data_IF_813434507687
#
_entry.id   IF_813434507687
#
_cell.length_a   1.000
_cell.length_b   1.000
_cell.length_c   1.000
_cell.angle_alpha   90.00
_cell.angle_beta   90.00
_cell.angle_gamma   90.00
#
_symmetry.space_group_name_H-M   'P 1'
#
loop_
_entity.id
_entity.type
_entity.pdbx_description
1 polymer ?
#
# COMPACT_ATOMS: atom_id res chain seq x y z
N UNK A 1 -1.92 14.18 -36.19
CA UNK A 1 -1.76 13.83 -37.31
C UNK A 1 0.05 12.87 -37.34
N UNK A 2 0.48 13.71 -36.60
CA UNK A 2 2.12 13.44 -36.38
C UNK A 2 2.81 12.31 -35.37
N UNK A 3 1.52 11.38 -34.88
CA UNK A 3 2.21 11.18 -33.27
C UNK A 3 3.03 9.99 -33.61
N UNK A 4 2.48 8.58 -35.06
CA UNK A 4 3.03 7.47 -34.99
C UNK A 4 4.68 7.70 -35.63
N UNK A 5 5.07 9.03 -36.57
CA UNK A 5 6.23 9.59 -37.00
C UNK A 5 7.06 9.92 -35.70
N UNK A 6 6.47 10.72 -34.90
CA UNK A 6 7.90 11.05 -33.27
C UNK A 6 7.54 9.27 -32.85
N UNK A 7 6.89 8.41 -32.37
CA UNK A 7 6.72 7.42 -31.71
C UNK A 7 7.85 6.54 -32.39
N UNK A 8 7.71 6.19 -33.57
CA UNK A 8 9.04 5.49 -34.12
C UNK A 8 9.89 6.28 -34.39
N UNK A 9 10.10 7.25 -34.53
CA UNK A 9 11.87 8.03 -34.43
C UNK A 9 12.68 8.32 -33.21
N UNK A 10 11.78 7.98 -32.22
CA UNK A 10 12.36 7.60 -30.64
C UNK A 10 12.82 6.05 -30.75
N UNK A 11 11.68 5.47 -30.62
CA UNK A 11 11.98 3.67 -31.09
C UNK A 11 13.42 3.17 -31.84
N UNK A 12 13.45 4.06 -33.28
CA UNK A 12 14.70 3.59 -33.60
C UNK A 12 15.68 4.75 -33.35
N UNK A 13 16.11 5.63 -32.79
CA UNK A 13 16.68 6.38 -31.29
C UNK A 13 17.03 5.42 -30.60
N UNK A 14 16.32 4.69 -29.75
CA UNK A 14 16.64 3.91 -28.86
C UNK A 14 17.51 2.25 -29.21
N UNK A 15 17.16 2.36 -30.31
CA UNK A 15 17.78 1.07 -31.17
C UNK A 15 19.11 1.47 -31.37
N UNK A 16 19.73 2.63 -32.41
CA UNK A 16 20.66 3.41 -32.73
C UNK A 16 22.00 3.75 -31.00
N UNK A 17 20.83 4.07 -30.08
CA UNK A 17 21.94 4.01 -28.57
C UNK A 17 21.84 2.20 -27.95
N UNK A 18 21.09 0.96 -28.24
CA UNK A 18 21.66 0.04 -27.94
C UNK A 18 22.83 -0.11 -28.71
N UNK A 19 22.67 -0.15 -30.28
CA UNK A 19 24.04 -0.45 -30.84
C UNK A 19 25.33 0.12 -30.20
N UNK A 20 25.32 1.50 -29.88
CA UNK A 20 26.29 1.96 -29.47
C UNK A 20 26.94 1.70 -27.83
N UNK A 21 26.12 0.68 -27.39
CA UNK A 21 26.58 0.31 -26.27
C UNK A 21 26.53 1.04 -24.81
N UNK A 22 25.71 1.64 -24.96
CA UNK A 22 25.02 2.46 -23.88
C UNK A 22 23.90 2.00 -23.25
N UNK A 23 24.14 1.94 -21.80
CA UNK A 23 23.24 1.05 -20.91
C UNK A 23 21.69 1.83 -20.53
N UNK A 24 22.37 3.57 -20.90
CA UNK A 24 21.20 4.40 -20.38
C UNK A 24 20.39 5.15 -21.33
N UNK A 25 19.17 4.71 -21.75
CA UNK A 25 18.53 5.36 -23.25
C UNK A 25 17.46 6.04 -22.49
N UNK A 26 17.89 6.70 -21.74
CA UNK A 26 16.57 8.06 -21.20
C UNK A 26 15.78 8.63 -22.06
N UNK A 27 14.59 8.83 -22.19
CA UNK A 27 13.72 9.85 -23.17
C UNK A 27 14.92 11.13 -23.75
N UNK A 28 15.45 11.96 -22.40
CA UNK A 28 16.44 13.17 -23.20
C UNK A 28 18.08 12.46 -23.96
N UNK A 29 18.16 11.40 -23.96
CA UNK A 29 19.33 10.71 -24.47
C UNK A 29 18.55 10.58 -25.99
N UNK A 30 17.10 9.83 -25.88
CA UNK A 30 16.49 9.80 -27.30
C UNK A 30 16.61 10.57 -27.92
N UNK A 31 15.84 11.82 -27.31
CA UNK A 31 15.57 13.54 -28.00
C UNK A 31 16.81 13.96 -28.35
N UNK A 32 18.01 13.72 -27.75
CA UNK A 32 19.58 14.66 -28.25
C UNK A 32 20.22 13.58 -29.48
N UNK A 33 20.00 12.16 -29.50
CA UNK A 33 19.92 11.91 -31.08
C UNK A 33 19.29 12.13 -31.90
N UNK A 34 17.69 12.75 -31.52
CA UNK A 34 17.15 12.89 -32.66
C UNK A 34 16.86 14.34 -33.09
N UNK A 35 17.92 15.16 -32.41
CA UNK A 35 18.21 16.41 -32.46
C UNK A 35 19.84 16.49 -33.51
N UNK A 36 20.50 15.92 -33.08
CA UNK A 36 21.84 15.77 -33.98
C UNK A 36 21.32 15.05 -35.37
N UNK A 37 20.35 13.99 -35.32
CA UNK A 37 19.43 13.24 -36.50
C UNK A 37 18.87 14.62 -37.42
N UNK A 38 17.91 15.41 -37.43
CA UNK A 38 17.89 16.79 -37.75
C UNK A 38 18.65 17.67 -38.11
N UNK A 39 19.68 17.69 -37.55
CA UNK A 39 20.75 18.38 -37.64
C UNK A 39 21.69 17.87 -39.01
N UNK A 40 21.77 16.60 -39.24
CA UNK A 40 22.32 15.72 -40.13
C UNK A 40 21.51 15.35 -41.24
N UNK A 41 20.34 15.90 -41.79
CA UNK A 41 19.48 15.26 -42.59
C UNK A 41 18.93 17.08 -43.44
N UNK A 42 18.46 17.81 -42.35
CA UNK A 42 17.76 19.09 -43.01
C UNK A 42 18.66 20.28 -42.85
N UNK A 43 19.52 19.99 -42.24
CA UNK A 43 21.03 21.19 -41.22
C UNK A 43 20.55 22.18 -40.51
N UNK A 44 19.42 22.02 -39.96
CA UNK A 44 18.24 22.08 -39.28
C UNK A 44 18.24 22.29 -37.36
N UNK A 45 18.21 23.36 -36.77
CA UNK A 45 18.70 23.39 -35.47
C UNK A 45 17.43 23.12 -34.66
N UNK A 46 17.28 21.58 -34.15
CA UNK A 46 15.82 21.60 -33.21
C UNK A 46 15.97 20.99 -32.10
N UNK A 47 15.82 21.91 -30.87
CA UNK A 47 16.02 21.32 -29.88
C UNK A 47 15.45 19.95 -28.99
N UNK A 48 16.47 19.55 -28.07
CA UNK A 48 16.13 18.25 -27.17
C UNK A 48 14.92 17.96 -26.31
N UNK A 49 14.96 19.25 -26.33
CA UNK A 49 13.46 19.81 -25.01
C UNK A 49 12.15 19.61 -25.51
N UNK A 50 12.37 20.57 -27.00
CA UNK A 50 10.91 20.51 -27.98
C UNK A 50 10.86 18.87 -28.12
N UNK A 51 12.01 18.09 -28.47
CA UNK A 51 11.21 16.75 -28.96
C UNK A 51 10.57 16.10 -27.85
N UNK A 52 11.60 16.58 -26.17
CA UNK A 52 10.97 15.72 -24.84
C UNK A 52 9.38 16.07 -25.13
N UNK A 53 9.09 17.00 -25.38
CA UNK A 53 8.16 18.25 -24.90
C UNK A 53 7.14 17.48 -26.52
N UNK A 54 7.36 17.20 -27.54
CA UNK A 54 6.42 17.00 -28.48
C UNK A 54 6.58 15.30 -28.29
N UNK A 55 7.45 14.63 -27.80
CA UNK A 55 7.02 13.16 -27.53
C UNK A 55 6.08 12.82 -26.12
N UNK A 56 6.06 13.94 -25.09
CA UNK A 56 5.14 13.91 -23.86
C UNK A 56 3.81 14.26 -24.52
N UNK A 57 3.72 14.90 -25.11
CA UNK A 57 2.36 15.40 -25.80
C UNK A 57 1.39 14.54 -26.67
N UNK A 58 1.95 14.15 -27.62
CA UNK A 58 1.62 13.79 -28.84
C UNK A 58 1.40 11.80 -28.64
N UNK A 59 2.48 11.37 -27.56
CA UNK A 59 2.72 9.80 -27.55
C UNK A 59 2.02 9.32 -25.90
N UNK A 60 2.66 10.43 -25.15
CA UNK A 60 2.51 10.01 -23.53
C UNK A 60 0.80 10.59 -22.85
N UNK A 61 0.40 11.93 -23.41
CA UNK A 61 -0.84 12.59 -23.14
C UNK A 61 -1.49 12.64 -24.50
N UNK A 62 -0.98 12.09 -25.54
CA UNK A 62 -2.28 11.92 -26.57
C UNK A 62 -2.98 12.50 -27.31
N UNK A 63 -2.61 14.16 -26.83
CA UNK A 63 -2.72 15.58 -27.38
C UNK A 63 -3.47 15.64 -28.69
N UNK A 64 -4.27 15.65 -28.94
CA UNK A 64 -4.70 15.90 -30.69
C UNK A 64 -4.95 16.86 -31.08
N UNK A 65 -4.61 18.06 -30.55
CA UNK A 65 -4.44 19.31 -31.28
C UNK A 65 -2.94 19.96 -31.16
N UNK A 66 -2.36 18.44 -30.83
CA UNK A 66 -0.88 18.60 -30.67
C UNK A 66 -0.14 18.58 -31.96
N UNK A 67 0.77 19.06 -33.16
CA UNK A 67 1.77 18.80 -34.62
C UNK A 67 2.64 19.22 -33.97
N UNK A 68 3.79 18.15 -34.99
CA UNK A 68 5.09 18.91 -35.42
C UNK A 68 5.08 20.01 -36.41
N UNK A 69 5.29 21.01 -35.93
CA UNK A 69 5.18 22.82 -36.95
C UNK A 69 6.30 22.92 -37.54
N UNK A 70 7.35 22.38 -37.61
CA UNK A 70 8.22 22.79 -38.23
C UNK A 70 8.42 21.51 -39.28
N UNK A 71 8.41 21.61 -40.49
CA UNK A 71 8.61 20.68 -42.01
C UNK A 71 9.96 20.40 -42.08
N UNK A 72 10.84 20.78 -41.66
CA UNK A 72 12.68 20.21 -41.82
C UNK A 72 12.59 18.78 -40.75
N UNK A 73 11.87 19.37 -39.52
CA UNK A 73 11.92 18.33 -38.42
C UNK A 73 10.87 16.69 -38.69
N UNK A 74 9.29 17.25 -39.55
CA UNK A 74 8.72 16.03 -40.10
C UNK A 74 9.83 15.40 -41.54
N UNK A 75 10.48 16.03 -42.20
CA UNK A 75 11.38 15.72 -43.13
C UNK A 75 12.36 14.69 -42.66
N UNK A 76 13.51 15.60 -41.79
CA UNK A 76 14.28 14.69 -40.73
C UNK A 76 14.12 13.26 -40.58
N UNK A 77 12.99 13.49 -39.43
CA UNK A 77 12.42 12.34 -39.25
C UNK A 77 11.37 11.05 -39.97
N UNK A 78 11.25 11.24 -41.43
CA UNK A 78 10.73 10.46 -41.99
C UNK A 78 11.79 10.14 -42.76
N UNK A 79 13.22 11.01 -43.50
CA UNK A 79 14.65 10.45 -43.95
C UNK A 79 15.23 9.41 -42.81
N UNK A 80 15.19 9.53 -41.96
CA UNK A 80 15.80 8.95 -40.91
C UNK A 80 15.10 7.37 -40.70
N UNK A 81 13.67 7.60 -40.86
CA UNK A 81 13.13 6.39 -41.02
C UNK A 81 13.44 5.39 -41.89
N UNK A 82 13.88 6.07 -42.84
CA UNK A 82 14.01 5.62 -44.82
C UNK A 82 12.78 6.00 -45.78
N UNK A 83 12.03 6.77 -45.27
CA UNK A 83 11.15 7.76 -46.42
C UNK A 83 11.44 8.74 -46.67
N UNK A 84 11.65 8.91 -48.41
CA UNK A 84 11.82 10.10 -48.58
C UNK A 84 11.15 10.95 -48.39
N UNK A 85 9.34 11.47 -48.22
CA UNK A 85 9.22 12.51 -47.62
C UNK A 85 7.99 12.05 -46.47
N UNK A 86 7.03 12.53 -46.04
CA UNK A 86 6.03 12.57 -44.94
C UNK A 86 5.30 11.98 -45.81
N UNK A 87 4.52 11.47 -47.10
CA UNK A 87 3.29 11.12 -47.92
C UNK A 87 4.25 9.98 -48.05
N UNK A 88 4.92 9.32 -49.17
CA UNK A 88 5.44 8.10 -48.69
C UNK A 88 5.66 6.93 -47.24
N UNK A 89 5.97 7.86 -46.20
CA UNK A 89 5.55 7.46 -44.90
C UNK A 89 3.87 7.01 -44.51
N UNK A 90 3.30 8.59 -44.92
CA UNK A 90 1.30 8.10 -44.49
C UNK A 90 0.77 6.80 -45.52
N UNK A 91 1.39 6.95 -46.93
CA UNK A 91 0.98 5.81 -47.54
C UNK A 91 1.63 4.58 -47.40
N UNK A 92 2.76 4.03 -46.90
CA UNK A 92 3.14 2.60 -45.97
C UNK A 92 2.32 3.04 -44.64
N UNK A 93 2.08 3.57 -44.24
CA UNK A 93 1.15 3.11 -42.96
C UNK A 93 -0.56 3.01 -43.30
N UNK A 94 -0.81 3.54 -44.31
CA UNK A 94 -2.31 3.18 -45.19
C UNK A 94 -2.20 2.17 -45.39
N UNK A 95 -1.15 1.32 -46.15
CA UNK A 95 -1.28 0.14 -46.50
C UNK A 95 -0.96 -0.96 -45.57
N UNK A 96 -0.32 -0.80 -44.56
CA UNK A 96 -0.71 -1.30 -43.45
C UNK A 96 -1.51 -1.53 -42.46
N UNK A 97 -2.98 -0.56 -42.90
CA UNK A 97 -3.96 -0.77 -42.50
C UNK A 97 -4.91 -1.56 -43.24
N UNK A 98 -4.10 -1.68 -45.22
CA UNK A 98 -5.01 -2.23 -45.81
C UNK A 98 -5.10 -3.51 -46.41
N UNK A 99 -3.54 -4.19 -45.82
CA UNK A 99 -3.12 -5.61 -46.03
C UNK A 99 -4.43 -6.64 -45.39
N UNK A 100 -4.67 -7.46 -45.72
CA UNK A 100 -5.42 -8.79 -44.62
C UNK A 100 -3.98 -9.30 -44.00
N UNK A 101 -4.13 -9.29 -42.62
CA UNK A 101 -3.11 -10.00 -41.95
C UNK A 101 -2.66 -11.83 -42.94
N UNK A 102 -1.64 -11.36 -43.43
CA UNK A 102 -0.72 -12.86 -43.83
C UNK A 102 0.14 -12.91 -42.15
N UNK A 103 -0.39 -14.12 -42.17
CA UNK A 103 0.28 -13.87 -40.99
C UNK A 103 1.71 -14.58 -41.03
N UNK A 104 2.80 -13.75 -41.19
CA UNK A 104 4.17 -14.45 -41.71
C UNK A 104 4.51 -14.82 -39.78
N UNK A 105 4.90 -15.86 -40.11
CA UNK A 105 5.35 -17.08 -38.13
C UNK A 105 6.01 -15.90 -37.62
N UNK A 106 6.02 -15.24 -36.24
CA UNK A 106 5.89 -16.52 -35.22
C UNK A 106 4.61 -16.19 -34.81
N UNK A 107 3.71 -17.44 -34.90
CA UNK A 107 2.49 -17.09 -33.34
C UNK A 107 3.06 -17.82 -32.35
N UNK A 108 3.93 -17.77 -32.06
CA UNK A 108 4.52 -17.81 -30.20
C UNK A 108 4.03 -16.49 -29.95
N UNK A 109 4.71 -15.74 -30.17
CA UNK A 109 5.19 -13.73 -29.27
C UNK A 109 3.60 -13.71 -29.32
N UNK A 110 2.37 -13.52 -30.80
CA UNK A 110 1.34 -12.45 -29.81
C UNK A 110 0.43 -13.51 -29.66
N UNK A 111 0.13 -14.78 -29.34
CA UNK A 111 -0.75 -15.53 -28.63
C UNK A 111 0.53 -15.24 -27.05
N UNK A 112 1.35 -15.13 -27.07
CA UNK A 112 2.21 -14.99 -25.64
C UNK A 112 1.29 -13.53 -25.38
N UNK A 113 1.45 -12.69 -25.56
CA UNK A 113 1.32 -11.30 -25.69
C UNK A 113 -0.26 -10.87 -25.12
N UNK A 114 -1.06 -11.08 -25.34
CA UNK A 114 -2.81 -11.95 -25.14
C UNK A 114 -2.73 -12.41 -24.04
N UNK A 115 -1.87 -13.75 -24.00
CA UNK A 115 -2.02 -14.94 -23.22
C UNK A 115 -1.75 -14.08 -21.80
N UNK A 116 -0.14 -13.58 -21.92
CA UNK A 116 0.54 -12.70 -20.81
C UNK A 116 -0.21 -11.72 -20.18
N UNK A 117 -1.35 -10.71 -21.00
CA UNK A 117 -2.34 -9.81 -20.70
C UNK A 117 -3.34 -10.64 -19.60
N UNK A 118 -4.23 -11.75 -20.08
CA UNK A 118 -5.11 -12.33 -19.35
C UNK A 118 -4.41 -13.47 -18.65
N UNK A 119 -3.38 -13.86 -18.64
CA UNK A 119 -2.82 -14.12 -17.75
C UNK A 119 -2.19 -13.28 -16.47
N UNK A 120 -1.98 -12.03 -16.87
CA UNK A 120 -1.47 -11.09 -15.88
C UNK A 120 -2.70 -10.50 -15.24
N UNK A 121 -3.89 -10.61 -15.77
CA UNK A 121 -4.96 -9.82 -15.28
C UNK A 121 -5.94 -10.98 -14.62
N UNK A 122 -5.55 -12.17 -14.65
CA UNK A 122 -6.34 -13.14 -13.99
C UNK A 122 -5.66 -13.78 -12.57
N UNK A 123 -3.45 -13.51 -12.39
CA UNK A 123 -3.23 -13.39 -11.75
C UNK A 123 -3.29 -12.62 -10.78
N UNK A 124 -3.45 -11.35 -11.45
CA UNK A 124 -3.34 -10.17 -10.86
C UNK A 124 -4.97 -9.93 -9.99
N UNK A 125 -5.89 -10.49 -10.79
CA UNK A 125 -7.34 -10.97 -10.01
C UNK A 125 -7.33 -11.94 -8.65
N UNK A 126 -6.50 -12.59 -8.89
CA UNK A 126 -6.18 -14.05 -7.83
C UNK A 126 -5.48 -13.44 -6.92
N UNK A 127 -4.81 -12.92 -7.03
CA UNK A 127 -3.95 -12.45 -6.11
C UNK A 127 -5.19 -11.12 -5.34
N UNK A 128 -5.72 -9.94 -6.15
CA UNK A 128 -6.16 -9.21 -5.04
C UNK A 128 -7.75 -10.06 -4.28
N UNK A 129 -7.94 -11.16 -5.07
CA UNK A 129 -8.63 -12.33 -4.52
C UNK A 129 -8.39 -13.04 -2.99
N UNK A 130 -7.21 -13.72 -3.19
CA UNK A 130 -6.38 -13.94 -1.93
C UNK A 130 -6.31 -12.72 -1.15
N UNK A 131 -5.52 -11.83 -1.59
CA UNK A 131 -5.48 -10.78 -1.00
C UNK A 131 -6.53 -10.19 0.16
N UNK A 132 -7.43 -10.15 -0.61
CA UNK A 132 -8.98 -9.78 -0.17
C UNK A 132 -9.13 -11.16 1.03
N UNK A 133 -9.45 -12.49 0.47
CA UNK A 133 -9.90 -13.68 1.28
C UNK A 133 -8.32 -14.07 2.50
N UNK A 134 -7.37 -13.29 2.45
CA UNK A 134 -6.35 -13.31 3.51
C UNK A 134 -6.51 -11.93 4.62
N UNK A 135 -6.82 -11.14 3.93
CA UNK A 135 -7.49 -9.48 4.66
C UNK A 135 -8.60 -9.66 5.67
N UNK A 136 -9.48 -11.13 5.63
CA UNK A 136 -10.29 -11.31 6.22
C UNK A 136 -10.06 -12.25 7.58
N UNK A 137 -8.88 -12.94 7.36
CA UNK A 137 -8.55 -13.61 8.39
C UNK A 137 -7.35 -13.15 9.11
N UNK A 138 -6.35 -12.12 8.37
CA UNK A 138 -5.57 -11.51 9.19
C UNK A 138 -6.12 -10.19 10.05
N UNK A 139 -7.27 -9.93 9.63
CA UNK A 139 -7.86 -8.97 10.71
C UNK A 139 -8.00 -9.45 11.61
N UNK A 140 -7.41 -8.43 13.04
CA UNK A 140 -7.92 -9.40 13.88
C UNK A 140 -9.19 -9.46 14.71
N UNK A 141 -9.94 -10.00 14.31
CA UNK A 141 -11.64 -9.92 15.44
C UNK A 141 -11.03 -8.80 16.44
N UNK A 142 -12.07 -7.84 16.69
CA UNK A 142 -12.14 -7.33 17.54
C UNK A 142 -13.18 -8.48 19.23
N UNK A 143 -11.92 -8.21 19.97
CA UNK A 143 -12.53 -9.04 21.26
C UNK A 143 -12.86 -7.93 22.17
N UNK A 144 -13.92 -8.82 22.92
CA UNK A 144 -14.26 -7.73 24.19
C UNK A 144 -14.12 -8.92 25.15
N UNK A 145 -14.50 -7.81 26.81
CA UNK A 145 -14.18 -8.88 28.16
C UNK A 145 -15.07 -8.17 28.85
N UNK A 146 -15.95 -8.68 29.99
CA UNK A 146 -16.62 -8.35 30.91
C UNK A 146 -16.15 -8.47 32.20
N UNK A 147 -16.16 -8.08 33.47
CA UNK A 147 -15.94 -8.56 34.95
C UNK A 147 -17.57 -9.18 35.09
N UNK A 148 -17.32 -10.80 35.41
CA UNK A 148 -18.08 -11.93 35.76
C UNK A 148 -17.57 -12.51 36.98
N UNK A 149 -18.30 -12.32 38.04
CA UNK A 149 -17.95 -12.57 39.51
C UNK A 149 -16.93 -11.92 40.01
N UNK A 150 -15.29 -12.32 40.19
CA UNK A 150 -13.91 -12.18 40.31
C UNK A 150 -13.03 -12.00 39.59
N UNK A 151 -13.57 -12.03 37.93
CA UNK A 151 -12.36 -11.62 36.99
C UNK A 151 -12.86 -11.20 35.92
N UNK A 152 -12.25 -10.44 34.68
CA UNK A 152 -12.62 -10.46 33.46
C UNK A 152 -12.65 -12.05 32.60
N UNK A 153 -13.58 -12.00 31.68
CA UNK A 153 -13.69 -13.00 31.00
C UNK A 153 -13.98 -12.74 29.13
N UNK A 154 -13.26 -13.15 28.36
CA UNK A 154 -13.56 -13.09 26.65
C UNK A 154 -15.26 -13.14 26.83
N UNK A 155 -15.94 -12.30 26.07
CA UNK A 155 -16.87 -12.40 25.55
C UNK A 155 -17.17 -11.65 24.37
N UNK A 156 -18.32 -12.77 23.78
CA UNK A 156 -18.83 -11.86 22.69
C UNK A 156 -19.14 -10.35 22.06
N UNK A 157 -19.69 -9.60 21.26
CA UNK A 157 -20.02 -8.30 21.44
C UNK A 157 -21.56 -8.28 21.97
N UNK A 158 -22.00 -7.39 22.52
CA UNK A 158 -23.31 -7.03 22.66
C UNK A 158 -23.22 -5.39 22.87
N UNK A 159 -24.55 -4.95 22.08
CA UNK A 159 -24.59 -3.29 22.17
C UNK A 159 -25.18 -2.93 23.32
N UNK A 160 -26.32 -3.52 24.12
CA UNK A 160 -26.54 -3.75 25.50
C UNK A 160 -25.14 -3.24 26.32
N UNK A 161 -24.65 -4.39 26.69
CA UNK A 161 -23.53 -4.30 27.40
C UNK A 161 -22.66 -2.39 27.03
N UNK A 162 -22.43 -2.40 25.74
CA UNK A 162 -21.48 -1.48 25.42
C UNK A 162 -21.79 -0.13 25.90
N UNK A 163 -23.33 0.40 25.25
CA UNK A 163 -23.88 0.97 26.04
C UNK A 163 -23.81 1.18 27.66
N UNK A 164 -23.97 0.48 28.16
CA UNK A 164 -23.96 0.14 29.94
C UNK A 164 -22.64 -0.02 30.29
N UNK A 165 -21.79 0.25 29.64
CA UNK A 165 -20.21 0.36 30.22
C UNK A 165 -19.81 -1.25 30.52
N UNK A 166 -20.68 -1.96 30.94
CA UNK A 166 -20.00 -3.10 31.60
C UNK A 166 -18.92 -4.13 30.29
N UNK A 167 -18.93 -3.76 28.96
CA UNK A 167 -18.76 -4.61 28.03
C UNK A 167 -17.47 -3.20 27.76
N UNK A 168 -15.97 -3.97 27.82
CA UNK A 168 -14.98 -3.24 27.74
C UNK A 168 -14.13 -3.61 26.61
N UNK A 169 -13.12 -3.50 25.81
CA UNK A 169 -12.34 -3.73 24.66
C UNK A 169 -11.04 -5.00 25.61
N UNK A 170 -11.32 -5.62 24.75
CA UNK A 170 -10.21 -7.08 25.36
C UNK A 170 -8.37 -6.61 25.83
N UNK A 171 -8.38 -7.48 27.03
CA UNK A 171 -7.09 -6.55 27.38
C UNK A 171 -6.47 -8.03 28.32
N UNK A 172 -5.75 -9.23 27.22
CA UNK A 172 -4.95 -10.02 27.52
C UNK A 172 -4.31 -9.54 29.47
N UNK A 173 -3.82 -8.90 29.54
CA UNK A 173 -3.31 -8.18 31.22
C UNK A 173 -4.63 -8.48 32.18
N UNK A 174 -5.61 -7.85 31.56
CA UNK A 174 -6.73 -7.78 32.77
C UNK A 174 -7.13 -8.45 33.01
N UNK A 175 -7.84 -9.79 31.90
CA UNK A 175 -8.15 -11.68 32.16
C UNK A 175 -7.11 -12.16 32.69
N UNK A 176 -5.71 -12.10 32.63
CA UNK A 176 -5.03 -12.77 33.55
C UNK A 176 -4.69 -12.63 34.50
N UNK A 177 -4.47 -11.37 34.89
CA UNK A 177 -3.88 -10.67 36.17
C UNK A 177 -4.97 -10.09 36.88
N UNK A 178 -5.90 -9.45 36.83
CA UNK A 178 -6.99 -8.60 37.53
C UNK A 178 -7.99 -9.29 38.17
N UNK A 179 -8.00 -10.14 38.91
CA UNK A 179 -9.02 -10.58 39.93
C UNK A 179 -9.34 -10.45 41.15
N UNK A 180 -10.09 -10.73 41.99
CA UNK A 180 -10.69 -10.19 43.21
C UNK A 180 -10.36 -11.31 43.52
N UNK A 181 -9.90 -11.08 45.21
CA UNK A 181 -9.75 -12.06 45.87
C UNK A 181 -9.72 -11.86 46.90
N UNK A 182 -9.83 -12.82 48.11
CA UNK A 182 -10.15 -12.93 49.66
C UNK A 182 -8.79 -12.91 50.21
N UNK A 183 -7.70 -12.09 50.66
CA UNK A 183 -6.50 -12.32 50.93
C UNK A 183 -6.61 -12.74 52.17
N UNK A 184 -5.44 -13.29 52.89
CA UNK A 184 -5.45 -13.67 54.04
C UNK A 184 -4.09 -13.23 54.18
N UNK A 185 -3.25 -13.72 55.76
CA UNK A 185 -1.85 -13.50 56.32
C UNK A 185 -0.93 -13.95 55.68
N UNK A 186 -0.76 -15.23 54.61
CA UNK A 186 -0.53 -15.68 53.68
C UNK A 186 0.24 -14.79 52.38
N UNK A 187 -1.21 -14.09 52.05
CA UNK A 187 -1.19 -13.66 50.66
C UNK A 187 0.00 -12.68 50.81
N UNK A 188 1.11 -12.76 49.19
CA UNK A 188 1.73 -11.79 48.85
C UNK A 188 1.71 -10.75 48.64
N UNK A 189 1.21 -9.26 50.02
CA UNK A 189 1.05 -8.36 49.50
C UNK A 189 2.28 -7.55 48.77
N UNK A 190 3.49 -7.39 48.77
CA UNK A 190 4.53 -6.87 47.90
C UNK A 190 5.26 -7.96 47.29
N UNK A 191 6.19 -7.37 46.29
CA UNK A 191 6.77 -8.87 45.74
C UNK A 191 8.33 -7.92 46.15
N UNK A 192 9.34 -9.33 46.08
CA UNK A 192 10.65 -9.01 46.89
C UNK A 192 11.34 -8.00 46.51
N UNK A 193 11.01 -6.92 45.80
CA UNK A 193 11.41 -5.11 45.62
C UNK A 193 10.53 -4.71 46.21
N UNK A 194 9.48 -4.88 46.98
CA UNK A 194 8.76 -4.08 47.83
C UNK A 194 7.88 -3.21 47.41
N UNK A 195 7.52 -3.84 45.86
CA UNK A 195 6.87 -3.23 44.78
C UNK A 195 5.06 -3.86 45.14
N UNK A 196 4.31 -3.17 45.42
CA UNK A 196 2.71 -3.36 45.69
C UNK A 196 2.40 -4.43 44.92
N UNK A 197 1.71 -5.69 45.30
CA UNK A 197 1.39 -6.54 44.52
C UNK A 197 -0.22 -6.56 45.12
N UNK A 198 -1.09 -6.05 45.66
CA UNK A 198 -2.44 -5.82 45.84
C UNK A 198 -3.15 -4.23 45.90
N UNK A 199 -4.05 -4.54 45.66
CA UNK A 199 -5.05 -3.18 45.55
C UNK A 199 -5.91 -3.21 46.32
N UNK A 200 -6.90 -2.48 46.79
CA UNK A 200 -8.08 -2.32 47.37
C UNK A 200 -8.93 -1.03 47.03
N UNK A 201 -10.15 -1.15 46.74
CA UNK A 201 -11.56 -0.55 46.46
C UNK A 201 -12.52 -0.73 47.25
N UNK A 202 -13.29 0.18 47.31
CA UNK A 202 -14.90 -0.52 47.62
C UNK A 202 -15.68 -0.32 46.75
N UNK A 203 -16.58 -1.14 46.95
CA UNK A 203 -18.20 -1.36 46.34
C UNK A 203 -19.39 -0.15 46.47
N UNK A 204 -20.16 -0.38 46.25
CA UNK A 204 -21.65 1.09 46.21
C UNK A 204 -22.02 0.76 47.41
N UNK A 205 -21.69 -0.43 48.13
CA UNK A 205 -22.08 -0.87 49.72
C UNK A 205 -21.17 -0.35 50.76
N UNK A 206 -20.16 0.34 49.96
CA UNK A 206 -18.93 0.59 51.17
C UNK A 206 -17.88 -0.26 51.71
N UNK A 207 -18.13 -1.68 50.75
CA UNK A 207 -17.48 -3.21 51.45
C UNK A 207 -15.91 -2.82 51.33
N UNK A 208 -15.01 -3.24 51.54
CA UNK A 208 -14.13 -3.39 50.25
C UNK A 208 -13.69 -4.47 50.23
N UNK A 209 -13.14 -4.49 49.02
CA UNK A 209 -12.67 -5.48 47.89
C UNK A 209 -11.35 -5.18 47.72
N UNK A 210 -10.56 -6.24 47.77
CA UNK A 210 -9.43 -7.17 47.37
C UNK A 210 -9.12 -7.03 45.78
N UNK A 211 -7.76 -6.59 45.02
CA UNK A 211 -7.37 -6.66 43.65
C UNK A 211 -5.79 -7.24 43.79
N UNK A 212 -5.84 -8.34 42.58
CA UNK A 212 -4.40 -8.39 42.24
C UNK A 212 -3.40 -7.66 41.05
N UNK A 213 -4.49 -6.72 40.51
CA UNK A 213 -3.52 -5.51 39.63
C UNK A 213 -4.40 -4.46 39.90
N UNK A 214 -3.64 -3.43 39.84
CA UNK A 214 -3.63 -1.80 39.54
C UNK A 214 -4.91 -1.84 38.75
N UNK A 215 -5.57 -0.57 39.00
CA UNK A 215 -6.78 -0.39 38.03
C UNK A 215 -8.12 0.68 38.35
N UNK A 216 -8.90 0.78 37.18
CA UNK A 216 -10.61 0.52 38.07
C UNK A 216 -11.57 -0.49 38.85
N UNK A 217 -11.75 0.11 39.72
CA UNK A 217 -12.70 -0.71 40.33
C UNK A 217 -13.71 -1.27 39.06
N UNK A 218 -14.09 -2.91 38.89
CA UNK A 218 -14.91 -2.96 37.60
C UNK A 218 -16.24 -2.58 37.71
N UNK A 219 -17.28 -2.51 39.19
CA UNK A 219 -18.13 -1.78 39.11
C UNK A 219 -18.48 -0.70 39.50
N UNK A 220 -17.36 0.20 40.22
CA UNK A 220 -17.95 1.59 40.43
C UNK A 220 -16.87 2.65 39.24
N UNK A 221 -16.10 2.11 38.64
CA UNK A 221 -15.53 2.76 38.03
C UNK A 221 -14.24 3.35 38.81
N UNK A 222 -14.12 3.44 39.93
CA UNK A 222 -13.22 4.63 41.12
C UNK A 222 -11.80 3.95 40.51
N UNK A 223 -11.08 4.58 40.99
CA UNK A 223 -9.00 4.06 40.84
C UNK A 223 -9.23 3.23 42.14
N UNK A 224 -8.35 2.41 41.88
CA UNK A 224 -8.06 1.18 43.36
C UNK A 224 -6.60 1.54 44.08
N UNK A 225 -6.52 1.65 45.29
CA UNK A 225 -5.61 2.11 46.01
C UNK A 225 -4.53 0.42 46.23
N UNK A 226 -2.74 1.26 45.95
CA UNK A 226 -2.04 0.39 46.54
C UNK A 226 -2.30 -0.02 47.86
N UNK A 227 -2.30 -1.32 48.38
CA UNK A 227 -2.12 -1.96 49.57
C UNK A 227 -1.03 -1.11 50.46
N UNK A 228 -1.60 -1.00 52.04
CA UNK A 228 -0.02 -0.32 52.51
C UNK A 228 0.06 -1.14 53.82
N UNK A 229 0.80 -1.44 54.19
CA UNK A 229 0.90 -2.27 55.73
C UNK A 229 -0.09 -1.49 56.82
N UNK A 230 -0.61 -0.17 57.25
CA UNK A 230 -1.88 -0.26 57.76
C UNK A 230 -3.17 -0.65 57.33
N UNK A 231 -3.53 -0.79 56.18
CA UNK A 231 -4.44 -1.19 55.63
C UNK A 231 -4.43 -2.97 55.69
N UNK A 232 -3.08 -3.60 55.60
CA UNK A 232 -2.99 -5.24 55.81
C UNK A 232 -3.35 -5.36 57.66
N UNK A 233 -2.66 -4.86 58.56
CA UNK A 233 -2.91 -4.95 59.52
C UNK A 233 -4.39 -4.89 59.92
N UNK A 234 -4.75 -3.79 59.50
CA UNK A 234 -6.33 -3.19 59.84
C UNK A 234 -7.60 -4.62 60.00
N UNK A 235 -7.25 -4.38 58.29
CA UNK A 235 -8.76 -5.08 57.55
C UNK A 235 -8.27 -6.90 57.09
N UNK A 236 -6.95 -7.48 57.18
CA UNK A 236 -6.51 -8.59 56.55
C UNK A 236 -5.81 -9.60 57.43
N UNK A 237 -5.18 -8.94 58.60
CA UNK A 237 -3.81 -9.74 59.28
C UNK A 237 -3.32 -8.35 60.56
N UNK A 238 -4.29 -9.14 61.42
CA UNK A 238 -3.58 -7.53 62.56
C UNK A 238 -1.99 -8.27 62.77
N UNK A 239 -1.53 -8.78 63.06
CA UNK A 239 0.28 -9.31 63.46
C UNK A 239 0.67 -8.74 62.26
N UNK A 240 0.48 -8.02 61.20
CA UNK A 240 1.22 -8.41 60.10
C UNK A 240 2.21 -7.16 60.36
#
# INVERSE_FOLDING_TARGET
MHRKLIELAFEKAEEDLKKKGTSDHSKKKKAKRLSEVILEYENYLYSDRSLVNLYRNLVELEKEDEFIKQSEVILALCKYLGYPDYESFQKDRQNEIFKPKEQSKNPLFRIFRHRKLVLVIGVSIAFILIWVLSFQVFMPKQQWMEWQENHYTEVNYNAQKLRNGTLKLYKEERILYFKKIEPDCNTDFFTDKGIENLWYGKNEKGELEFFTDQGLHPETGKTLKAITPYMIRKYICEDY
#
